data_IF_305391303795
#
_entry.id   IF_305391303795
#
_cell.length_a   1.000
_cell.length_b   1.000
_cell.length_c   1.000
_cell.angle_alpha   90.00
_cell.angle_beta   90.00
_cell.angle_gamma   90.00
#
_symmetry.space_group_name_H-M   'P 1'
#
loop_
_entity.id
_entity.type
_entity.pdbx_description
1 polymer ?
#
# COMPACT_ATOMS: atom_id res chain seq x y z
N UNK A 1 -12.80 23.98 13.18
CA UNK A 1 -11.28 22.96 12.73
C UNK A 1 -11.75 21.82 11.95
N UNK A 2 -11.34 21.55 10.78
CA UNK A 2 -11.49 20.07 9.91
C UNK A 2 -10.24 19.49 9.69
N UNK A 3 -10.50 17.78 9.72
CA UNK A 3 -9.69 17.34 9.44
C UNK A 3 -9.59 16.41 8.11
N UNK A 4 -9.03 16.05 6.69
CA UNK A 4 -9.21 15.59 6.03
C UNK A 4 -8.28 14.59 5.92
N UNK A 5 -8.58 13.11 5.74
CA UNK A 5 -7.22 12.56 6.26
C UNK A 5 -7.23 11.72 5.01
N UNK A 6 -6.51 11.34 4.04
CA UNK A 6 -6.61 10.32 3.01
C UNK A 6 -4.79 8.95 3.48
N UNK A 7 -4.99 8.06 3.42
CA UNK A 7 -3.98 7.01 4.12
C UNK A 7 -3.89 6.20 2.46
N UNK A 8 -2.89 5.31 2.03
CA UNK A 8 -2.67 4.61 1.17
C UNK A 8 -1.75 3.56 1.09
N UNK A 9 -1.64 2.31 0.56
CA UNK A 9 0.06 1.48 0.98
C UNK A 9 0.77 1.65 0.15
N UNK A 10 1.58 1.83 0.44
CA UNK A 10 3.28 2.07 -0.07
C UNK A 10 3.32 1.28 -1.52
N UNK A 11 3.65 1.37 -2.31
CA UNK A 11 3.82 0.59 -3.44
C UNK A 11 5.45 0.18 -4.30
N UNK A 12 5.79 -0.84 -4.18
CA UNK A 12 7.19 -0.91 -5.29
C UNK A 12 7.37 0.67 -5.64
N UNK A 13 6.60 1.17 -6.80
CA UNK A 13 6.60 2.84 -6.81
C UNK A 13 6.79 3.60 -6.43
N UNK A 14 5.94 3.69 -5.36
CA UNK A 14 6.15 4.26 -4.48
C UNK A 14 7.16 4.87 -3.73
N UNK A 15 7.91 4.00 -3.38
CA UNK A 15 8.77 3.79 -2.62
C UNK A 15 10.30 4.18 -3.85
N UNK A 16 10.10 3.83 -5.19
CA UNK A 16 10.85 3.79 -6.80
C UNK A 16 12.03 2.65 -6.01
N UNK A 17 11.59 1.75 -5.49
CA UNK A 17 12.08 0.33 -5.96
C UNK A 17 12.84 -0.29 -7.48
N UNK A 18 12.25 0.01 -8.32
CA UNK A 18 12.88 0.26 -9.76
C UNK A 18 13.68 0.93 -9.89
N UNK A 19 14.62 1.70 -8.64
CA UNK A 19 15.44 2.50 -9.25
C UNK A 19 15.10 3.96 -10.39
N UNK A 20 13.64 3.95 -10.65
CA UNK A 20 12.97 4.66 -11.23
C UNK A 20 12.92 5.92 -10.80
N UNK A 21 13.24 7.07 -10.92
CA UNK A 21 13.21 8.42 -10.51
C UNK A 21 11.55 8.48 -10.84
N UNK A 22 10.76 8.03 -10.85
CA UNK A 22 9.53 8.16 -11.16
C UNK A 22 8.77 7.61 -10.13
N UNK A 23 9.00 7.60 -8.48
CA UNK A 23 8.48 7.22 -7.55
C UNK A 23 7.45 8.75 -7.24
N UNK A 24 6.17 7.58 -6.91
CA UNK A 24 4.76 8.58 -6.96
C UNK A 24 4.03 7.70 -5.78
N UNK A 25 2.66 8.77 -4.81
CA UNK A 25 1.79 8.57 -4.53
C UNK A 25 0.37 8.72 -5.45
N UNK A 26 -0.58 7.31 -5.69
CA UNK A 26 -1.60 7.72 -6.70
C UNK A 26 -2.60 8.61 -6.09
N UNK A 27 -3.39 9.46 -6.14
CA UNK A 27 -4.39 9.78 -5.35
C UNK A 27 -5.43 9.69 -6.60
N UNK A 28 -7.03 8.62 -6.16
CA UNK A 28 -7.84 8.28 -6.90
C UNK A 28 -8.57 9.55 -7.47
N UNK A 29 -8.58 9.64 -8.92
CA UNK A 29 -10.09 10.30 -9.55
C UNK A 29 -11.40 10.69 -9.00
N UNK A 30 -11.01 9.78 -7.57
CA UNK A 30 -12.95 10.28 -6.78
C UNK A 30 -13.13 11.76 -6.67
N UNK A 31 -13.85 12.55 -7.46
CA UNK A 31 -13.65 14.39 -7.36
C UNK A 31 -13.97 14.60 -6.54
N UNK A 32 -14.55 13.95 -5.42
CA UNK A 32 -14.85 14.21 -4.12
C UNK A 32 -13.80 13.96 -3.00
N UNK A 33 -13.08 13.52 -3.80
CA UNK A 33 -11.80 13.02 -2.32
C UNK A 33 -11.10 14.11 -2.93
N UNK A 34 -10.28 14.02 -4.33
CA UNK A 34 -9.07 15.12 -4.89
C UNK A 34 -9.68 16.49 -4.19
N UNK A 35 -11.16 16.82 -4.61
CA UNK A 35 -11.70 18.37 -4.45
C UNK A 35 -11.39 18.20 -3.15
N UNK A 36 -11.67 17.78 -1.98
CA UNK A 36 -11.81 18.00 -1.00
C UNK A 36 -9.87 18.15 -0.19
N UNK A 37 -9.87 17.36 -0.73
CA UNK A 37 -8.17 17.39 -0.12
C UNK A 37 -7.62 18.20 -0.65
N UNK A 38 -7.53 18.70 -2.18
CA UNK A 38 -6.60 19.33 -2.83
C UNK A 38 -7.89 20.92 -3.29
N UNK A 39 -7.08 21.87 -2.63
CA UNK A 39 -7.86 23.05 -3.30
C UNK A 39 -7.61 23.63 -4.88
N UNK A 40 -6.32 23.12 -4.81
CA UNK A 40 -5.51 23.50 -6.32
C UNK A 40 -5.93 22.31 -7.31
N UNK A 41 -6.06 22.38 -8.48
CA UNK A 41 -5.95 21.52 -9.60
C UNK A 41 -5.35 21.36 -10.69
N UNK A 42 -4.24 22.02 -10.04
CA UNK A 42 -3.11 22.35 -11.96
C UNK A 42 -1.88 21.93 -10.91
N UNK A 43 -0.78 21.54 -11.99
CA UNK A 43 0.55 21.26 -11.09
C UNK A 43 1.37 22.22 -10.20
N UNK A 44 1.41 21.63 -8.95
CA UNK A 44 1.95 22.66 -8.01
C UNK A 44 2.90 21.89 -7.11
N UNK A 45 3.42 22.70 -7.07
CA UNK A 45 4.65 22.64 -5.13
C UNK A 45 3.68 22.56 -3.64
N UNK A 46 3.79 21.51 -3.06
CA UNK A 46 3.20 21.60 -2.02
C UNK A 46 3.85 20.98 -1.13
N UNK A 47 3.99 21.38 -0.17
CA UNK A 47 4.77 21.92 1.48
C UNK A 47 3.61 20.92 2.26
N UNK A 48 4.57 19.61 2.72
CA UNK A 48 3.54 18.75 3.76
C UNK A 48 5.08 18.57 4.89
N UNK A 49 4.29 19.22 6.14
CA UNK A 49 5.05 18.65 7.80
C UNK A 49 4.74 17.69 7.83
N UNK A 50 5.55 16.80 8.32
CA UNK A 50 6.17 15.33 9.06
C UNK A 50 5.44 15.47 9.92
N UNK A 51 5.20 14.59 10.74
CA UNK A 51 4.21 14.55 12.29
C UNK A 51 5.03 13.73 12.94
N UNK A 52 6.04 12.94 12.42
CA UNK A 52 7.21 12.48 13.24
C UNK A 52 8.16 13.27 14.12
N UNK A 53 8.87 14.36 13.41
CA UNK A 53 9.34 15.02 13.58
C UNK A 53 9.08 17.03 13.36
N UNK A 54 8.14 17.13 12.63
CA UNK A 54 7.95 18.54 12.50
C UNK A 54 8.82 18.82 10.97
N UNK A 55 9.70 17.93 10.62
CA UNK A 55 10.15 18.56 9.10
C UNK A 55 9.35 19.04 7.94
N UNK A 56 9.76 20.00 7.61
CA UNK A 56 9.03 20.35 6.20
C UNK A 56 9.41 20.01 5.01
N UNK A 57 8.58 19.41 4.16
CA UNK A 57 8.93 18.50 2.61
C UNK A 57 8.22 18.87 1.44
N UNK A 58 8.73 19.56 0.50
CA UNK A 58 7.88 19.95 -0.35
C UNK A 58 7.84 18.56 -1.58
N UNK A 59 7.07 18.28 -2.06
CA UNK A 59 6.44 17.65 -2.79
C UNK A 59 5.74 18.13 -4.56
N UNK A 60 6.12 17.77 -5.69
CA UNK A 60 5.22 17.79 -6.27
C UNK A 60 4.04 17.58 -6.99
N UNK A 61 2.90 18.34 -6.92
CA UNK A 61 1.73 17.66 -7.39
C UNK A 61 1.33 17.27 -8.78
N UNK A 62 0.95 16.30 -9.78
CA UNK A 62 0.36 16.36 -10.99
C UNK A 62 -0.96 16.28 -10.96
N UNK A 63 -2.25 16.84 -11.53
CA UNK A 63 -2.98 16.38 -11.65
C UNK A 63 -3.63 16.17 -13.52
N UNK A 64 -3.48 15.17 -14.39
CA UNK A 64 -3.50 14.49 -15.29
C UNK A 64 -4.25 13.96 -15.80
N UNK A 65 -4.34 12.78 -16.39
CA UNK A 65 -4.81 11.59 -16.61
C UNK A 65 -4.86 10.30 -15.19
N UNK A 66 -3.81 10.79 -14.24
CA UNK A 66 -3.38 10.40 -12.83
C UNK A 66 -3.05 11.50 -11.70
N UNK A 67 -4.01 11.52 -10.79
CA UNK A 67 -3.45 12.48 -9.64
C UNK A 67 -2.47 11.84 -9.20
N UNK A 68 -1.31 12.57 -8.79
CA UNK A 68 -0.22 12.18 -8.31
C UNK A 68 0.87 12.99 -7.20
N UNK A 69 1.04 12.26 -6.68
CA UNK A 69 2.10 13.46 -5.37
C UNK A 69 3.70 12.50 -5.68
N UNK A 70 4.66 13.62 -6.36
CA UNK A 70 5.74 12.69 -6.70
C UNK A 70 6.96 12.81 -5.98
N UNK A 71 7.87 12.34 -6.11
CA UNK A 71 9.23 12.57 -5.70
C UNK A 71 9.12 11.64 -4.07
N UNK A 72 7.85 10.95 -3.26
CA UNK A 72 7.98 10.26 -2.38
C UNK A 72 9.22 9.63 -1.83
N UNK A 73 9.38 8.52 -2.76
CA UNK A 73 10.44 7.71 -2.85
C UNK A 73 11.81 7.71 -2.13
N UNK A 74 12.17 9.46 -2.34
CA UNK A 74 13.34 9.59 -1.37
C UNK A 74 13.17 9.99 0.27
N UNK A 75 12.32 10.20 0.34
CA UNK A 75 11.53 10.36 1.74
C UNK A 75 11.46 8.79 2.18
N UNK A 76 10.96 8.29 1.39
CA UNK A 76 10.04 6.65 2.08
C UNK A 76 11.82 6.26 2.43
N UNK A 77 12.46 6.03 1.53
CA UNK A 77 13.79 5.70 1.98
C UNK A 77 14.55 6.03 2.76
N UNK A 78 14.55 7.22 3.37
CA UNK A 78 15.32 8.00 4.33
C UNK A 78 14.72 7.69 5.73
N UNK A 79 13.70 7.19 5.72
CA UNK A 79 12.31 6.45 7.13
C UNK A 79 12.55 5.15 6.67
N UNK A 80 12.87 4.47 5.77
CA UNK A 80 13.33 3.07 5.32
C UNK A 80 12.08 2.55 5.60
N UNK A 81 11.04 3.34 4.76
CA UNK A 81 9.70 2.47 4.55
C UNK A 81 9.89 1.47 3.24
N UNK A 82 8.98 0.05 3.29
CA UNK A 82 9.15 -0.56 2.35
C UNK A 82 7.38 -0.78 1.50
N UNK A 83 7.76 -1.54 0.49
CA UNK A 83 6.18 -1.81 -0.09
C UNK A 83 5.64 -2.70 1.02
N UNK A 84 4.57 -1.85 1.32
CA UNK A 84 3.08 -2.62 1.96
C UNK A 84 3.16 -1.66 3.75
N UNK A 85 3.96 -1.05 3.78
CA UNK A 85 3.69 0.41 4.47
C UNK A 85 2.78 0.79 4.28
N UNK A 86 2.07 2.10 5.18
CA UNK A 86 1.36 2.65 4.54
C UNK A 86 1.74 4.56 5.03
N UNK A 87 0.97 5.10 4.03
CA UNK A 87 0.91 6.90 4.16
C UNK A 87 0.07 7.37 4.72
N UNK A 88 -0.01 8.33 5.28
CA UNK A 88 -1.16 9.19 5.74
C UNK A 88 -1.19 10.20 5.74
N UNK A 89 -1.76 11.37 4.89
CA UNK A 89 -1.62 12.71 4.04
C UNK A 89 -3.24 13.15 5.00
N UNK A 90 -2.65 14.41 5.43
CA UNK A 90 -3.40 14.81 5.97
C UNK A 90 -3.54 16.75 5.51
N UNK A 91 -4.54 17.06 5.13
CA UNK A 91 -5.21 18.23 5.37
C UNK A 91 -5.34 19.29 6.41
N UNK A 92 -5.39 19.96 7.01
CA UNK A 92 -6.13 20.55 8.40
C UNK A 92 -6.43 21.86 7.97
N UNK A 93 -7.79 22.12 8.03
CA UNK A 93 -8.12 23.45 8.01
C UNK A 93 -8.68 24.04 9.30
N UNK A 94 -8.05 25.17 9.62
CA UNK A 94 -8.43 25.85 10.33
C UNK A 94 -9.56 26.97 10.12
N UNK A 95 -10.09 27.69 11.68
CA UNK A 95 -11.36 28.42 11.46
C UNK A 95 -11.18 29.81 11.10
N UNK A 96 -9.68 30.37 10.90
CA UNK A 96 -9.32 31.32 9.71
C UNK A 96 -9.27 31.22 8.33
N UNK A 97 -9.60 30.30 8.16
CA UNK A 97 -9.45 29.52 6.46
C UNK A 97 -8.15 29.00 5.74
N UNK A 98 -6.93 29.30 6.81
CA UNK A 98 -5.89 28.62 6.47
C UNK A 98 -6.08 27.08 6.40
N UNK A 99 -4.86 26.69 5.55
CA UNK A 99 -5.20 25.26 5.59
C UNK A 99 -3.51 24.45 5.13
N UNK A 100 -2.90 23.54 6.53
CA UNK A 100 -1.89 22.83 6.53
C UNK A 100 -2.10 21.44 6.13
N UNK A 101 -0.71 21.31 5.42
CA UNK A 101 -0.83 19.61 5.29
C UNK A 101 0.46 19.08 5.82
N UNK A 102 -0.09 17.67 6.27
CA UNK A 102 0.84 16.82 7.02
C UNK A 102 1.06 15.73 6.68
N UNK A 103 2.17 14.99 6.96
CA UNK A 103 2.39 14.04 6.61
C UNK A 103 2.25 12.87 7.86
N UNK A 104 2.21 11.50 7.83
CA UNK A 104 2.67 10.45 8.60
C UNK A 104 2.63 8.89 7.86
N UNK A 105 3.21 7.90 8.98
CA UNK A 105 3.23 6.71 8.15
C UNK A 105 3.41 5.54 9.02
N UNK A 106 2.68 4.41 8.74
CA UNK A 106 2.58 3.40 9.64
C UNK A 106 3.36 2.17 9.11
N UNK A 107 4.53 1.33 9.59
CA UNK A 107 5.22 0.15 9.02
C UNK A 107 4.46 -1.41 9.51
N UNK A 108 4.70 -1.60 8.92
CA UNK A 108 4.18 -2.90 9.21
C UNK A 108 4.92 -4.16 9.13
N UNK A 109 5.44 -4.81 9.78
CA UNK A 109 6.10 -6.22 9.90
C UNK A 109 5.71 -7.27 9.86
N UNK A 110 3.93 -7.37 10.06
CA UNK A 110 3.17 -8.61 10.21
C UNK A 110 2.82 -9.09 8.95
N UNK A 111 2.26 -7.93 8.03
CA UNK A 111 2.13 -8.42 6.71
C UNK A 111 2.71 -8.48 5.69
N UNK A 112 2.55 -9.43 4.50
CA UNK A 112 3.11 -9.83 3.08
C UNK A 112 1.80 -8.76 1.93
N UNK A 113 2.02 -8.56 0.81
CA UNK A 113 1.17 -7.94 -0.01
C UNK A 113 1.98 -8.82 -1.37
N UNK A 114 0.51 -9.86 -1.48
CA UNK A 114 0.78 -10.10 -2.98
C UNK A 114 0.11 -10.31 -4.08
N UNK A 115 0.74 -10.33 -5.21
CA UNK A 115 0.06 -9.90 -6.58
C UNK A 115 0.19 -10.88 -7.54
N UNK A 116 -0.93 -11.22 -7.46
CA UNK A 116 -1.48 -12.42 -8.39
C UNK A 116 -1.84 -12.65 -10.24
N UNK A 117 -0.87 -13.23 -10.54
CA UNK A 117 -0.34 -13.37 -11.96
C UNK A 117 -1.33 -14.00 -12.65
N UNK A 118 -2.46 -13.71 -13.15
CA UNK A 118 -3.53 -14.98 -13.19
C UNK A 118 -3.11 -15.92 -14.68
N UNK A 119 -2.57 -15.20 -15.64
CA UNK A 119 -2.07 -16.23 -16.52
C UNK A 119 -1.09 -17.42 -16.37
N UNK A 120 -0.60 -17.54 -14.98
CA UNK A 120 0.19 -18.40 -15.28
C UNK A 120 -0.05 -18.89 -13.40
N UNK A 121 -1.36 -18.83 -12.68
CA UNK A 121 -1.68 -18.86 -11.66
C UNK A 121 -1.03 -19.10 -10.65
N UNK A 122 0.24 -18.17 -10.29
CA UNK A 122 1.37 -17.98 -9.45
C UNK A 122 1.31 -16.24 -8.54
N UNK A 123 1.50 -16.34 -7.57
CA UNK A 123 1.60 -14.79 -6.51
C UNK A 123 3.34 -14.36 -6.65
N UNK A 124 3.78 -13.21 -6.68
CA UNK A 124 5.18 -12.76 -6.30
C UNK A 124 4.66 -11.98 -4.84
N UNK A 125 5.77 -11.44 -4.72
CA UNK A 125 5.54 -10.18 -3.07
C UNK A 125 5.84 -9.21 -3.72
N UNK A 126 5.39 -7.51 -3.22
CA UNK A 126 5.69 -6.57 -3.39
C UNK A 126 7.29 -6.39 -2.80
N UNK A 127 7.56 -7.24 -1.33
CA UNK A 127 8.95 -7.36 -0.56
C UNK A 127 8.92 -8.66 -0.59
N UNK A 128 10.42 -8.60 -0.96
CA UNK A 128 11.41 -10.25 -0.74
C UNK A 128 12.16 -10.76 0.22
N UNK A 129 12.12 -9.85 1.26
CA UNK A 129 12.87 -9.60 2.71
C UNK A 129 11.68 -9.37 3.34
N UNK A 130 10.84 -8.40 3.21
CA UNK A 130 9.72 -8.81 4.51
C UNK A 130 8.72 -10.17 4.25
N UNK A 131 8.93 -10.77 2.77
CA UNK A 131 8.35 -12.12 2.73
C UNK A 131 9.47 -13.15 3.23
N UNK A 132 10.51 -13.06 3.29
CA UNK A 132 11.40 -14.30 3.56
C UNK A 132 11.49 -14.06 5.48
N UNK A 133 11.40 -12.76 5.70
CA UNK A 133 10.71 -12.34 7.29
C UNK A 133 9.47 -13.83 8.03
N UNK A 134 8.27 -13.63 7.06
CA UNK A 134 7.55 -13.91 7.52
C UNK A 134 7.06 -15.46 7.12
N UNK A 135 7.62 -15.72 6.09
CA UNK A 135 7.81 -16.67 5.59
C UNK A 135 9.04 -17.82 5.66
N UNK A 136 9.96 -18.26 7.22
CA UNK A 136 11.07 -18.76 7.52
C UNK A 136 11.57 -19.68 6.96
N UNK A 137 10.84 -20.53 6.02
CA UNK A 137 11.00 -21.84 5.16
C UNK A 137 9.79 -22.36 4.02
N UNK A 138 10.15 -22.61 3.18
CA UNK A 138 8.93 -23.67 2.07
C UNK A 138 9.04 -25.37 2.15
N UNK A 139 7.93 -25.34 2.02
CA UNK A 139 6.76 -25.18 2.28
C UNK A 139 6.45 -24.71 3.37
N UNK A 140 5.18 -23.49 3.50
CA UNK A 140 5.24 -23.27 4.77
C UNK A 140 3.37 -23.00 4.74
N UNK A 141 2.90 -23.75 5.71
CA UNK A 141 1.13 -24.21 6.33
C UNK A 141 0.92 -23.05 7.13
N UNK A 142 -0.03 -22.67 7.00
CA UNK A 142 -0.78 -21.33 8.16
C UNK A 142 -2.03 -21.66 7.73
N UNK A 143 -2.88 -21.72 9.23
CA UNK A 143 -4.15 -21.96 9.62
C UNK A 143 -4.59 -20.37 9.46
N UNK A 144 -5.94 -20.07 8.45
CA UNK A 144 -6.04 -18.77 7.74
C UNK A 144 -7.52 -18.83 8.60
N UNK A 145 -7.87 -17.76 9.67
CA UNK A 145 -9.30 -16.88 9.79
C UNK A 145 -10.19 -16.88 8.50
N UNK A 146 -11.12 -17.41 8.17
CA UNK A 146 -12.13 -17.23 7.62
C UNK A 146 -13.72 -16.45 8.04
N UNK A 147 -14.49 -15.98 7.49
CA UNK A 147 -16.03 -15.89 7.83
C UNK A 147 -16.33 -17.58 8.69
N UNK A 148 -16.22 -18.15 7.68
CA UNK A 148 -16.65 -19.72 8.01
C UNK A 148 -15.74 -21.23 9.03
N UNK A 149 -15.17 -20.14 9.42
CA UNK A 149 -14.18 -20.56 10.57
C UNK A 149 -12.67 -21.16 10.46
N UNK A 150 -11.68 -22.03 10.32
CA UNK A 150 -10.64 -22.12 9.89
C UNK A 150 -10.29 -22.81 8.49
N UNK A 151 -9.31 -22.44 7.78
CA UNK A 151 -8.54 -23.43 6.61
C UNK A 151 -7.20 -23.21 6.31
N UNK A 152 -6.74 -24.35 6.38
CA UNK A 152 -5.48 -24.20 5.81
C UNK A 152 -4.86 -24.11 4.46
N UNK A 153 -3.93 -23.24 4.13
CA UNK A 153 -3.18 -22.46 2.97
C UNK A 153 -1.57 -23.23 3.07
N UNK A 154 -1.23 -23.84 2.34
CA UNK A 154 0.01 -23.97 2.04
C UNK A 154 0.77 -22.92 1.13
N UNK A 155 1.85 -22.34 0.87
CA UNK A 155 2.47 -21.65 0.34
C UNK A 155 3.62 -22.43 -0.05
N UNK A 156 4.08 -22.69 -1.20
CA UNK A 156 5.09 -23.24 -1.90
C UNK A 156 5.72 -22.26 -2.97
N UNK A 157 7.29 -23.14 -3.12
CA UNK A 157 7.70 -22.23 -4.12
C UNK A 157 7.44 -22.56 -5.34
N UNK A 158 7.68 -21.51 -6.11
CA UNK A 158 7.33 -22.00 -7.72
C UNK A 158 8.77 -21.47 -8.60
N UNK A 159 9.61 -21.28 -8.26
CA UNK A 159 11.10 -20.89 -8.76
C UNK A 159 10.65 -19.48 -9.45
N UNK A 160 11.68 -18.95 -10.53
CA UNK A 160 12.08 -17.83 -11.15
C UNK A 160 10.86 -17.85 -11.99
N UNK A 161 10.53 -15.94 -12.12
CA UNK A 161 9.67 -15.94 -13.37
C UNK A 161 10.11 -14.28 -13.84
N UNK A 162 10.28 -14.10 -15.28
CA UNK A 162 10.11 -13.15 -15.46
C UNK A 162 8.99 -12.26 -15.58
N UNK A 163 8.67 -11.01 -15.58
CA UNK A 163 7.47 -9.92 -15.64
C UNK A 163 7.11 -10.33 -17.23
N UNK A 164 7.69 -9.63 -17.88
CA UNK A 164 8.52 -9.74 -19.45
C UNK A 164 9.90 -10.49 -19.69
N UNK A 165 9.52 -10.90 -20.82
CA UNK A 165 10.80 -12.10 -21.93
C UNK A 165 11.94 -11.49 -21.54
N UNK A 166 11.70 -10.03 -21.63
CA UNK A 166 13.18 -9.14 -21.94
C UNK A 166 13.49 -8.30 -20.64
N UNK A 167 12.84 -8.75 -19.56
CA UNK A 167 13.24 -8.13 -18.25
C UNK A 167 14.77 -9.20 -17.24
N UNK A 168 15.38 -7.71 -17.48
CA UNK A 168 16.75 -8.47 -16.81
C UNK A 168 16.64 -9.27 -15.57
N UNK A 169 15.58 -8.83 -14.85
CA UNK A 169 15.63 -9.63 -13.75
C UNK A 169 14.47 -10.73 -13.02
N UNK A 170 14.75 -11.62 -13.21
CA UNK A 170 14.05 -12.50 -12.64
C UNK A 170 13.22 -12.22 -11.39
N UNK A 171 12.19 -12.55 -10.84
CA UNK A 171 12.05 -12.82 -9.11
C UNK A 171 11.22 -13.82 -9.01
N UNK A 172 11.33 -14.15 -7.45
CA UNK A 172 10.87 -15.65 -7.19
C UNK A 172 9.02 -15.48 -6.78
N UNK A 173 8.77 -16.46 -7.84
CA UNK A 173 7.49 -16.90 -7.53
C UNK A 173 7.07 -17.65 -6.45
N UNK A 174 5.55 -18.17 -6.53
CA UNK A 174 4.96 -19.07 -5.21
C UNK A 174 3.40 -19.48 -5.69
N UNK A 175 3.33 -20.75 -5.17
CA UNK A 175 2.16 -21.52 -5.36
C UNK A 175 1.41 -21.51 -4.14
N UNK A 176 0.20 -21.13 -4.33
CA UNK A 176 -0.70 -20.58 -2.86
C UNK A 176 -1.57 -21.82 -2.84
N UNK A 177 -2.05 -22.93 -2.35
CA UNK A 177 -2.70 -24.16 -2.47
C UNK A 177 -3.80 -23.40 -1.72
N UNK A 178 -4.92 -23.91 -1.21
CA UNK A 178 -5.73 -24.09 -0.55
C UNK A 178 -6.73 -22.52 -0.60
N UNK A 179 -6.43 -21.73 -0.88
CA UNK A 179 -6.65 -20.20 -1.73
C UNK A 179 -7.52 -20.02 -2.09
N UNK A 180 -8.25 -21.25 -3.16
CA UNK A 180 -9.72 -20.94 -4.19
C UNK A 180 -10.67 -21.89 -2.56
N UNK A 181 -10.37 -22.18 -1.55
CA UNK A 181 -11.37 -22.72 -0.95
C UNK A 181 -11.77 -21.27 -0.02
N UNK A 182 -10.89 -20.40 0.24
CA UNK A 182 -10.98 -19.17 0.85
C UNK A 182 -11.60 -17.67 -0.12
N UNK A 183 -11.90 -17.95 -1.24
CA UNK A 183 -11.45 -16.66 -1.67
C UNK A 183 -12.75 -17.53 -2.88
N UNK A 184 -13.90 -16.70 -3.73
CA UNK A 184 -14.85 -16.66 -4.56
C UNK A 184 -14.05 -17.48 -5.99
N UNK A 185 -13.78 -18.43 -6.61
CA UNK A 185 -12.69 -18.75 -7.68
C UNK A 185 -13.31 -17.60 -8.94
N UNK A 186 -14.03 -17.17 -9.25
CA UNK A 186 -14.63 -16.51 -10.29
C UNK A 186 -13.83 -15.07 -10.49
N UNK A 187 -13.63 -14.64 -9.28
CA UNK A 187 -13.00 -12.84 -9.10
C UNK A 187 -11.79 -12.61 -9.19
N UNK A 188 -10.92 -13.69 -9.39
CA UNK A 188 -9.16 -13.77 -9.26
C UNK A 188 -8.95 -13.55 -10.95
N UNK A 189 -8.97 -11.97 -10.95
CA UNK A 189 -8.39 -11.89 -12.73
C UNK A 189 -7.01 -10.92 -12.72
N UNK A 190 -6.41 -10.83 -13.54
CA UNK A 190 -4.79 -10.72 -13.89
C UNK A 190 -4.98 -9.17 -12.98
N UNK A 191 -3.56 -9.18 -12.31
CA UNK A 191 -3.83 -7.77 -11.31
C UNK A 191 -4.66 -8.10 -10.30
N UNK A 192 -5.04 -9.02 -9.37
CA UNK A 192 -5.48 -9.15 -8.12
C UNK A 192 -4.33 -9.01 -6.88
N UNK A 193 -4.16 -8.49 -6.10
CA UNK A 193 -3.89 -8.50 -4.49
C UNK A 193 -4.54 -8.96 -3.84
N UNK A 194 -3.61 -9.53 -2.40
CA UNK A 194 -3.46 -10.08 -1.49
C UNK A 194 -2.98 -9.90 -0.48
N UNK A 195 -3.15 -9.50 0.83
CA UNK A 195 -2.83 -9.50 2.05
C UNK A 195 -2.78 -10.51 2.74
N UNK A 196 -1.25 -11.04 3.17
CA UNK A 196 -1.37 -11.87 4.42
C UNK A 196 -1.26 -11.32 5.50
N UNK A 197 -1.99 -11.49 6.67
CA UNK A 197 -1.91 -11.04 8.09
C UNK A 197 -1.24 -11.86 9.08
N UNK A 198 -0.50 -11.61 9.42
CA UNK A 198 -0.40 -12.65 10.65
C UNK A 198 -0.75 -11.78 12.04
N UNK A 199 -1.67 -12.31 12.91
CA UNK A 199 -2.17 -12.12 13.80
C UNK A 199 -1.25 -11.89 15.10
N UNK A 200 -1.82 -11.44 16.37
CA UNK A 200 -0.35 -11.29 17.02
C UNK A 200 -0.26 -12.51 18.05
N UNK A 201 -1.48 -13.36 18.22
CA UNK A 201 -0.99 -14.57 18.42
C UNK A 201 -0.02 -15.91 18.22
N UNK A 202 0.68 -15.07 17.09
CA UNK A 202 2.07 -15.59 16.06
C UNK A 202 1.85 -16.83 15.41
N UNK A 203 -0.10 -17.47 15.48
CA UNK A 203 -0.08 -18.86 14.63
C UNK A 203 -0.99 -18.64 13.85
N UNK A 204 -2.00 -17.83 13.60
CA UNK A 204 -3.12 -17.49 12.68
C UNK A 204 -3.10 -16.32 12.09
N UNK A 205 -3.71 -16.61 10.83
CA UNK A 205 -3.30 -15.81 9.43
C UNK A 205 -4.64 -15.01 9.52
N UNK A 206 -4.43 -14.05 8.81
CA UNK A 206 -5.87 -13.33 7.75
C UNK A 206 -5.31 -13.79 6.47
N UNK A 207 -6.73 -13.54 5.44
CA UNK A 207 -6.24 -13.18 4.10
C UNK A 207 -7.51 -12.06 3.57
N UNK A 208 -7.03 -11.37 3.25
CA UNK A 208 -7.63 -9.85 2.72
C UNK A 208 -7.41 -9.52 1.33
N UNK A 209 -8.56 -8.67 0.74
CA UNK A 209 -8.39 -7.78 0.00
C UNK A 209 -7.54 -6.63 -0.14
N UNK A 210 -6.30 -6.07 -0.36
CA UNK A 210 -6.03 -4.91 0.07
C UNK A 210 -7.06 -3.53 -0.48
N UNK A 211 -7.39 -2.73 0.75
CA UNK A 211 -7.83 -1.76 0.20
C UNK A 211 -6.97 -0.52 0.08
N UNK A 212 -6.99 0.24 -1.44
CA UNK A 212 -6.15 0.55 -2.01
C UNK A 212 -5.48 2.13 -1.60
N UNK A 213 -6.70 2.51 -0.80
CA UNK A 213 -6.97 4.12 -0.07
C UNK A 213 -7.92 3.85 1.13
N UNK A 214 -7.59 5.32 1.60
CA UNK A 214 -8.75 5.59 2.70
C UNK A 214 -8.86 6.54 2.97
N UNK A 215 -10.30 7.01 3.15
CA UNK A 215 -11.00 8.59 3.21
C UNK A 215 -11.37 8.73 4.10
N UNK A 216 -11.15 9.91 5.31
CA UNK A 216 -11.78 10.24 6.21
C UNK A 216 -12.17 11.58 6.52
N UNK A 217 -12.99 12.45 6.55
CA UNK A 217 -12.91 14.17 7.57
C UNK A 217 -13.57 13.49 8.76
N UNK A 218 -12.76 14.77 9.81
CA UNK A 218 -13.33 14.96 11.18
C UNK A 218 -13.56 16.52 11.18
N UNK A 219 -14.65 16.69 11.61
CA UNK A 219 -14.72 18.15 12.11
C UNK A 219 -14.53 17.62 13.16
N UNK A 220 -14.17 18.81 14.15
CA UNK A 220 -14.10 19.23 15.37
C UNK A 220 -14.89 20.44 15.67
N UNK A 221 -15.82 20.31 16.56
CA UNK A 221 -17.03 21.41 17.14
C UNK A 221 -16.00 22.52 17.85
N UNK A 222 -16.01 23.63 17.29
CA UNK A 222 -15.48 24.63 18.37
C UNK A 222 -15.89 24.81 19.75
N UNK A 223 -15.31 24.18 21.07
CA UNK A 223 -15.94 24.06 22.04
C UNK A 223 -15.96 25.28 22.42
N UNK A 224 -17.13 26.06 22.78
CA UNK A 224 -17.57 27.28 23.17
C UNK A 224 -17.10 27.63 24.32
#
# INVERSE_FOLDING_TARGET
MRIISFSTRLTPTSIGQSGTNDSYIYFPKAEYITDLFFDIHSNHTMTFTSKKDGSSHQFNMKFTNENRLYQFGPYARSEALEPGDEVILQKVEYDDGQSQYYFDYIKYDNIVVLYYLGNQKYFTTWNQERFNRFVPSLPFEINVLTTSGQSTVTIEDNGLIRKRADSPNAFQSYRIDGLFNLVEQDEFKSKNKLILTKLDNGNEYTISRPINWEFSVIEKEGVN
#
